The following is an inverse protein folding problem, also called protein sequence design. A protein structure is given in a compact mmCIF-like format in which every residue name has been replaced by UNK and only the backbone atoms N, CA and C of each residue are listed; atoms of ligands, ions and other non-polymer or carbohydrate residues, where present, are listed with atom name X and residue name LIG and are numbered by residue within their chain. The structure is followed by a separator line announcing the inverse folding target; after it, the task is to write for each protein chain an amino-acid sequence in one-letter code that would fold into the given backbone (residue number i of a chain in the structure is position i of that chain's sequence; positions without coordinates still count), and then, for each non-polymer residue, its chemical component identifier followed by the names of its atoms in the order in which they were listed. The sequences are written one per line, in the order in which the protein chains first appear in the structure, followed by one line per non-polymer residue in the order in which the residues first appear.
data_IF_697074175308
#
_entry.id   IF_697074175308
#
_cell.length_a   1.000
_cell.length_b   1.000
_cell.length_c   1.000
_cell.angle_alpha   90.00
_cell.angle_beta   90.00
_cell.angle_gamma   90.00
#
_symmetry.space_group_name_H-M   'P 1'
#
loop_
_entity.id
_entity.type
_entity.pdbx_description
1 polymer ?
#
# COMPACT_ATOMS: atom_id res chain seq x y z
N UNK A 1 75.57 13.92 4.50
CA UNK A 1 74.43 14.65 3.70
C UNK A 1 73.88 14.49 2.40
N UNK A 2 74.55 13.27 1.94
CA UNK A 2 73.38 12.77 0.76
C UNK A 2 72.53 11.82 1.07
N UNK A 3 72.20 11.13 1.67
CA UNK A 3 71.43 10.11 2.37
C UNK A 3 69.73 10.62 2.63
N UNK A 4 70.27 11.87 3.19
CA UNK A 4 68.68 12.30 3.96
C UNK A 4 68.29 13.30 2.48
N UNK A 5 68.74 13.88 1.63
CA UNK A 5 68.01 14.38 0.53
C UNK A 5 67.41 13.28 -0.13
N UNK A 6 68.28 12.15 -0.33
CA UNK A 6 67.43 10.97 -1.49
C UNK A 6 66.64 10.73 -0.57
N UNK A 7 65.62 10.71 0.57
CA UNK A 7 65.09 10.11 1.48
C UNK A 7 63.38 11.27 1.28
N UNK A 8 63.75 12.15 0.98
CA UNK A 8 62.75 13.61 0.95
C UNK A 8 62.01 13.21 -0.29
N UNK A 9 63.30 12.81 -1.47
CA UNK A 9 62.73 12.79 -2.79
C UNK A 9 61.55 11.81 -2.97
N UNK A 10 61.93 10.81 -1.91
CA UNK A 10 60.99 9.26 -2.66
C UNK A 10 59.85 9.43 -1.43
N UNK A 11 59.66 10.20 -1.02
CA UNK A 11 58.51 10.93 0.25
C UNK A 11 57.35 11.19 -0.47
N UNK A 12 57.95 12.20 -1.92
CA UNK A 12 57.31 13.37 -2.64
C UNK A 12 56.59 12.92 -3.68
N UNK A 13 56.42 11.40 -4.00
CA UNK A 13 55.66 10.28 -4.98
C UNK A 13 54.32 9.79 -4.58
N UNK A 14 54.22 9.89 -2.90
CA UNK A 14 53.11 8.72 -2.52
C UNK A 14 51.64 10.46 -2.63
N UNK A 15 51.39 11.03 -3.61
CA UNK A 15 50.36 11.58 -3.93
C UNK A 15 49.41 10.72 -3.59
N UNK A 16 48.61 9.65 -2.98
CA UNK A 16 47.57 8.93 -3.37
C UNK A 16 46.33 9.62 -3.56
N UNK A 17 45.99 10.03 -4.97
CA UNK A 17 44.66 9.79 -5.62
C UNK A 17 43.32 9.89 -4.34
N UNK A 18 43.56 10.43 -3.31
CA UNK A 18 41.76 10.36 -2.92
C UNK A 18 40.73 10.68 -4.14
N UNK A 19 40.25 9.84 -4.90
CA UNK A 19 39.53 9.54 -5.85
C UNK A 19 38.21 9.67 -5.02
N UNK A 20 37.60 10.35 -3.85
CA UNK A 20 35.76 10.43 -3.43
C UNK A 20 35.47 10.56 -4.88
N UNK A 21 34.75 9.63 -5.38
CA UNK A 21 33.91 9.55 -6.66
C UNK A 21 32.72 10.07 -5.40
N UNK A 22 31.85 11.07 -6.06
CA UNK A 22 30.74 11.77 -5.42
C UNK A 22 29.50 10.56 -5.25
N UNK A 23 29.18 10.41 -3.78
CA UNK A 23 28.12 9.51 -3.68
C UNK A 23 26.52 10.33 -4.15
N UNK A 24 26.25 9.31 -4.84
CA UNK A 24 24.87 10.08 -5.37
C UNK A 24 23.74 10.38 -4.30
N UNK A 25 23.98 11.75 -4.10
CA UNK A 25 22.62 12.16 -2.76
C UNK A 25 21.13 11.63 -3.45
N UNK A 26 20.63 10.90 -2.96
CA UNK A 26 18.80 10.70 -3.38
C UNK A 26 18.08 11.86 -4.49
N UNK A 27 17.61 11.28 -4.86
CA UNK A 27 17.16 12.42 -5.78
C UNK A 27 15.31 12.30 -5.79
N UNK A 28 15.17 13.97 -5.57
CA UNK A 28 13.19 14.24 -5.80
C UNK A 28 12.72 13.63 -7.24
N UNK A 29 11.65 12.68 -7.01
CA UNK A 29 10.95 12.01 -8.18
C UNK A 29 9.72 12.99 -8.44
N UNK A 30 8.96 12.99 -7.29
CA UNK A 30 7.50 13.89 -7.18
C UNK A 30 7.93 14.95 -5.90
N UNK A 31 6.88 15.95 -6.45
CA UNK A 31 7.04 17.11 -5.80
C UNK A 31 5.55 17.08 -5.07
N UNK A 32 5.58 17.22 -3.56
CA UNK A 32 3.58 17.03 -3.13
C UNK A 32 3.66 17.63 -2.13
N UNK A 33 2.60 18.92 -2.64
CA UNK A 33 2.63 20.10 -1.77
C UNK A 33 4.11 20.81 -1.30
N UNK A 34 3.89 20.36 0.37
CA UNK A 34 5.55 20.74 1.26
C UNK A 34 6.09 19.42 1.22
N UNK A 35 5.62 18.39 0.69
CA UNK A 35 6.87 17.40 0.83
C UNK A 35 6.98 16.75 -0.41
N UNK A 36 8.23 15.82 -0.25
CA UNK A 36 8.88 15.24 -1.37
C UNK A 36 8.83 14.04 -1.56
N UNK A 37 8.56 13.31 -2.78
CA UNK A 37 9.11 11.30 -2.96
C UNK A 37 10.24 11.22 -3.78
N UNK A 38 11.09 10.81 -3.01
CA UNK A 38 12.13 10.09 -3.62
C UNK A 38 13.01 9.01 -4.09
N UNK A 39 13.40 9.32 -4.89
CA UNK A 39 13.76 7.67 -6.37
C UNK A 39 13.63 6.31 -5.05
N UNK A 40 14.58 6.87 -4.04
CA UNK A 40 15.08 5.81 -3.18
C UNK A 40 13.56 4.59 -2.50
N UNK A 41 12.50 6.19 -2.10
CA UNK A 41 11.56 5.39 -1.47
C UNK A 41 10.19 4.43 -2.28
N UNK A 42 10.25 5.03 -4.24
CA UNK A 42 9.78 4.21 -5.06
C UNK A 42 10.29 3.21 -4.70
N UNK A 43 11.50 2.94 -5.19
CA UNK A 43 12.27 1.65 -5.31
C UNK A 43 12.31 1.05 -4.48
N UNK A 44 12.54 1.23 -2.92
CA UNK A 44 11.99 0.53 -1.79
C UNK A 44 10.87 -0.48 -1.96
N UNK A 45 9.43 0.58 -2.06
CA UNK A 45 8.36 -0.09 -2.17
C UNK A 45 7.89 -0.95 -3.65
N UNK A 46 8.67 -0.26 -4.79
CA UNK A 46 8.54 -1.43 -5.26
C UNK A 46 9.34 -2.84 -5.24
N UNK A 47 10.52 -3.01 -4.43
CA UNK A 47 11.31 -4.13 -3.68
C UNK A 47 10.25 -5.36 -2.90
N UNK A 48 9.82 -4.28 -1.83
CA UNK A 48 8.49 -4.83 -1.24
C UNK A 48 7.68 -5.57 -2.10
N UNK A 49 6.80 -4.75 -2.90
CA UNK A 49 5.96 -5.20 -3.66
C UNK A 49 6.41 -6.63 -4.55
N UNK A 50 7.39 -6.18 -5.10
CA UNK A 50 8.29 -7.62 -5.79
C UNK A 50 8.38 -8.93 -4.77
N UNK A 51 8.88 -8.67 -3.36
CA UNK A 51 9.39 -9.86 -2.89
C UNK A 51 7.66 -10.33 -2.15
N UNK A 52 7.08 -9.67 -1.84
CA UNK A 52 5.21 -10.12 -1.37
C UNK A 52 5.18 -10.78 -2.52
N UNK A 53 5.31 -10.41 -4.24
CA UNK A 53 4.48 -11.01 -4.86
C UNK A 53 5.32 -12.49 -4.67
N UNK A 54 6.26 -12.54 -5.06
CA UNK A 54 7.30 -13.89 -5.44
C UNK A 54 6.67 -14.84 -3.83
N UNK A 55 6.22 -14.22 -2.56
CA UNK A 55 6.01 -15.24 -1.29
C UNK A 55 4.57 -15.80 -1.89
N UNK A 56 3.59 -14.98 -2.44
CA UNK A 56 2.23 -14.93 -2.27
C UNK A 56 2.21 -15.76 -3.83
N UNK A 57 3.08 -16.26 -4.52
CA UNK A 57 3.00 -16.78 -6.20
C UNK A 57 1.80 -15.71 -7.05
N UNK A 58 2.41 -14.47 -6.62
CA UNK A 58 1.64 -13.44 -7.67
C UNK A 58 2.24 -13.26 -8.93
N UNK A 59 1.11 -13.39 -9.69
CA UNK A 59 2.02 -12.07 -11.37
C UNK A 59 2.07 -10.78 -11.30
N UNK A 60 2.72 -10.08 -11.52
CA UNK A 60 3.48 -9.47 -11.89
C UNK A 60 3.33 -8.12 -13.03
N UNK A 61 2.73 -6.65 -13.36
CA UNK A 61 2.89 -6.44 -14.49
C UNK A 61 4.41 -6.02 -14.59
N UNK A 62 4.44 -5.16 -15.51
CA UNK A 62 5.98 -4.57 -16.16
C UNK A 62 6.62 -3.37 -14.76
N UNK A 63 7.76 -3.63 -15.13
CA UNK A 63 8.21 -2.65 -14.03
C UNK A 63 7.83 -0.76 -13.64
N UNK A 64 7.44 -0.76 -15.45
CA UNK A 64 6.84 0.72 -15.25
C UNK A 64 5.27 1.01 -14.42
N UNK A 65 4.37 0.11 -14.80
CA UNK A 65 3.69 0.02 -13.88
C UNK A 65 3.26 0.10 -12.25
N UNK A 66 4.47 -0.65 -12.17
CA UNK A 66 4.91 -0.83 -10.78
C UNK A 66 5.02 0.27 -10.16
N UNK A 67 6.03 0.79 -11.08
CA UNK A 67 6.77 2.55 -10.73
C UNK A 67 5.90 3.56 -10.14
N UNK A 68 4.50 3.27 -11.53
CA UNK A 68 3.41 4.55 -11.39
C UNK A 68 2.88 4.79 -9.96
N UNK A 69 2.18 2.86 -9.92
CA UNK A 69 1.36 2.41 -8.58
C UNK A 69 2.15 2.96 -7.60
N UNK A 70 3.94 2.64 -7.11
CA UNK A 70 4.52 2.92 -6.22
C UNK A 70 4.60 4.68 -6.05
N UNK A 71 4.57 5.06 -7.19
CA UNK A 71 4.46 6.75 -7.10
C UNK A 71 2.67 7.47 -6.71
N UNK A 72 1.89 6.80 -7.15
CA UNK A 72 0.59 7.15 -6.40
C UNK A 72 0.26 7.01 -5.07
N UNK A 73 0.80 5.89 -4.41
CA UNK A 73 0.39 4.87 -3.34
C UNK A 73 1.65 6.40 -2.21
N UNK A 74 2.60 6.49 -2.91
CA UNK A 74 3.84 7.12 -1.61
C UNK A 74 3.16 8.85 -1.80
N UNK A 75 2.67 9.19 -3.38
CA UNK A 75 1.98 10.78 -2.99
C UNK A 75 0.84 10.69 -2.25
N UNK A 76 -0.23 9.44 -2.13
CA UNK A 76 -1.54 9.61 -1.23
C UNK A 76 -1.04 9.38 0.46
N UNK A 77 -0.02 8.64 0.23
CA UNK A 77 0.67 8.74 2.04
C UNK A 77 1.65 9.66 1.98
N UNK A 78 2.34 10.70 1.67
CA UNK A 78 2.45 11.92 2.19
C UNK A 78 1.40 13.07 2.23
N UNK A 79 0.48 13.13 0.87
CA UNK A 79 -0.36 13.88 1.54
C UNK A 79 -1.43 13.35 2.65
N UNK A 80 -1.60 12.48 3.33
CA UNK A 80 -2.02 11.91 4.52
C UNK A 80 -1.55 12.03 5.60
N UNK A 81 -0.18 12.07 5.38
CA UNK A 81 0.88 12.09 6.66
C UNK A 81 0.86 13.55 6.73
N UNK A 82 0.75 14.51 5.77
CA UNK A 82 0.85 16.01 6.03
C UNK A 82 -0.22 16.58 6.90
N UNK A 83 -1.77 16.12 5.94
CA UNK A 83 -3.24 15.83 6.72
C UNK A 83 -3.00 15.63 8.58
N UNK A 84 -2.42 14.47 8.74
CA UNK A 84 -2.29 14.04 9.87
C UNK A 84 -1.56 15.23 10.42
N UNK A 85 -0.57 15.52 10.68
CA UNK A 85 0.43 17.10 11.22
C UNK A 85 -0.68 17.94 11.05
N UNK A 86 -1.44 18.33 10.33
CA UNK A 86 -2.25 19.55 10.65
C UNK A 86 -3.16 19.18 11.43
N UNK A 87 -3.89 18.23 11.42
CA UNK A 87 -4.81 17.58 12.60
C UNK A 87 -3.98 17.42 14.02
N UNK A 88 -2.73 17.18 14.00
CA UNK A 88 -1.89 16.96 15.33
C UNK A 88 -2.67 15.85 15.93
N UNK A 89 -2.78 14.52 15.08
CA UNK A 89 -2.71 13.24 15.12
C UNK A 89 -1.20 12.68 15.66
N UNK A 90 -1.18 12.44 16.98
CA UNK A 90 0.00 11.77 17.04
C UNK A 90 -0.27 10.43 17.79
N UNK A 91 0.85 8.87 17.71
CA UNK A 91 0.80 7.95 18.52
C UNK A 91 1.64 7.68 19.89
N UNK A 92 1.28 7.60 20.95
CA UNK A 92 2.03 7.96 21.92
C UNK A 92 3.33 6.28 21.84
N UNK A 93 3.85 6.59 22.13
CA UNK A 93 5.50 5.23 22.46
C UNK A 93 4.35 4.10 23.24
N UNK A 94 3.44 4.22 24.40
CA UNK A 94 2.69 2.98 25.20
C UNK A 94 1.65 2.40 23.95
N UNK A 95 1.19 3.06 23.09
CA UNK A 95 -0.10 2.65 22.34
C UNK A 95 0.73 1.64 21.21
N UNK A 96 1.54 2.55 20.75
CA UNK A 96 2.46 1.71 19.44
C UNK A 96 3.32 0.66 20.16
N UNK A 97 3.65 0.34 21.33
CA UNK A 97 4.22 -0.69 22.30
C UNK A 97 3.31 -2.06 22.28
N UNK A 98 1.64 -1.42 22.34
CA UNK A 98 0.94 -2.31 23.15
C UNK A 98 0.06 -2.23 21.91
N UNK A 99 0.38 -2.06 20.21
CA UNK A 99 0.26 -2.34 19.38
C UNK A 99 1.15 -3.35 18.49
N UNK A 100 2.44 -3.34 18.84
CA UNK A 100 3.68 -4.42 18.13
C UNK A 100 3.53 -5.65 19.38
N UNK A 101 3.11 -5.43 20.41
CA UNK A 101 2.55 -6.29 21.04
C UNK A 101 0.93 -7.44 20.99
N UNK A 102 0.93 -6.81 20.34
CA UNK A 102 -0.83 -7.68 19.80
C UNK A 102 -0.53 -8.46 18.42
N UNK A 103 0.10 -7.62 17.50
CA UNK A 103 0.82 -8.16 16.67
C UNK A 103 1.23 -9.56 16.47
N UNK A 104 2.70 -9.27 17.60
CA UNK A 104 3.19 -10.49 17.76
C UNK A 104 2.63 -11.53 18.61
N UNK A 105 1.22 -10.73 19.22
CA UNK A 105 0.15 -12.27 19.85
C UNK A 105 -0.48 -12.46 18.77
N UNK A 106 -0.74 -12.01 17.32
CA UNK A 106 -1.51 -12.48 16.30
C UNK A 106 -0.87 -13.72 15.56
N UNK A 107 0.71 -13.20 15.75
CA UNK A 107 1.48 -14.08 15.02
C UNK A 107 1.78 -15.27 15.79
N UNK A 108 1.48 -15.18 17.29
CA UNK A 108 1.69 -16.66 18.39
C UNK A 108 3.25 -16.41 18.23
N UNK A 109 3.81 -15.38 18.72
CA UNK A 109 4.96 -15.15 19.04
C UNK A 109 5.16 -13.54 20.50
N UNK A 110 5.95 -14.33 21.32
CA UNK A 110 6.00 -12.96 22.14
C UNK A 110 6.94 -11.87 21.49
N UNK A 111 7.14 -10.59 22.22
CA UNK A 111 7.64 -9.47 21.68
C UNK A 111 9.14 -9.77 21.58
N UNK A 112 10.10 -10.66 21.69
CA UNK A 112 11.31 -10.98 21.99
C UNK A 112 11.46 -11.92 20.86
N UNK A 113 10.81 -12.72 20.29
CA UNK A 113 11.11 -13.42 19.25
C UNK A 113 10.04 -12.35 17.92
N UNK A 114 9.74 -11.55 18.16
CA UNK A 114 9.19 -10.96 17.29
C UNK A 114 9.84 -9.74 16.77
N UNK A 115 10.62 -8.93 17.63
CA UNK A 115 12.22 -8.29 17.15
C UNK A 115 13.00 -9.30 16.26
N UNK A 116 13.62 -10.49 16.88
CA UNK A 116 14.70 -10.83 16.56
C UNK A 116 14.11 -11.28 14.68
N UNK A 117 12.69 -12.13 14.45
CA UNK A 117 12.29 -11.97 13.33
C UNK A 117 12.05 -10.88 12.31
N UNK A 118 11.80 -10.01 13.03
CA UNK A 118 11.85 -8.55 12.35
C UNK A 118 13.05 -8.33 12.18
N UNK A 119 14.33 -8.41 12.79
CA UNK A 119 15.98 -8.60 12.33
C UNK A 119 16.39 -9.13 11.35
N UNK A 120 15.78 -10.64 10.73
CA UNK A 120 15.79 -11.56 10.23
C UNK A 120 15.18 -11.10 8.91
N UNK A 121 14.08 -10.06 9.02
CA UNK A 121 13.92 -9.66 7.36
C UNK A 121 14.59 -8.89 7.05
N UNK A 122 15.51 -8.35 7.69
CA UNK A 122 16.70 -7.27 7.46
C UNK A 122 16.25 -5.88 7.21
N UNK A 123 15.24 -5.61 8.32
CA UNK A 123 14.71 -4.65 9.08
C UNK A 123 15.21 -4.05 10.66
N UNK A 124 15.60 -2.73 10.86
CA UNK A 124 15.89 -3.05 12.08
C UNK A 124 14.15 -3.02 13.10
N UNK A 125 14.20 -3.25 14.23
CA UNK A 125 13.12 -2.94 14.94
C UNK A 125 12.85 -1.53 14.85
N UNK A 126 13.86 -0.58 15.15
CA UNK A 126 13.19 0.80 15.47
C UNK A 126 12.67 1.58 14.02
N UNK A 127 13.35 0.92 12.57
CA UNK A 127 12.70 1.21 11.09
C UNK A 127 11.24 0.89 11.43
N UNK A 128 10.37 -1.06 11.55
CA UNK A 128 9.33 -1.37 11.82
C UNK A 128 8.84 -0.42 13.16
N UNK A 129 8.83 -0.18 13.78
CA UNK A 129 8.33 0.70 14.49
C UNK A 129 8.02 2.19 14.03
N UNK A 130 8.68 2.69 13.74
CA UNK A 130 8.53 3.89 12.49
C UNK A 130 7.06 3.65 11.68
N UNK A 131 7.63 2.78 11.19
CA UNK A 131 6.80 1.97 9.82
C UNK A 131 5.22 2.02 10.37
N UNK A 132 5.68 1.44 11.86
CA UNK A 132 3.90 0.76 12.35
C UNK A 132 3.46 2.12 12.81
N UNK A 133 4.13 2.99 13.46
CA UNK A 133 3.21 4.43 13.80
C UNK A 133 2.77 5.23 12.74
N UNK A 134 3.84 5.30 12.22
CA UNK A 134 3.21 5.85 10.60
C UNK A 134 1.52 5.15 10.03
N UNK A 135 1.57 3.86 9.88
CA UNK A 135 0.74 3.26 9.60
C UNK A 135 -0.72 3.81 10.52
N UNK A 136 -0.70 3.22 11.88
CA UNK A 136 -1.79 4.05 12.86
C UNK A 136 -1.85 5.69 12.35
N UNK A 137 -1.04 6.42 12.24
CA UNK A 137 -1.83 7.63 11.63
C UNK A 137 -2.41 7.66 10.84
N UNK A 138 -1.59 7.04 9.63
CA UNK A 138 -2.59 7.38 8.43
C UNK A 138 -3.65 6.78 8.51
N UNK A 139 -3.83 5.61 9.18
CA UNK A 139 -5.40 5.33 10.14
C UNK A 139 -6.33 5.72 10.03
N UNK A 140 -5.36 6.63 11.25
CA UNK A 140 -6.28 7.77 12.39
C UNK A 140 -7.08 8.75 11.24
N UNK A 141 -5.93 9.14 10.61
CA UNK A 141 -6.33 10.53 9.30
C UNK A 141 -7.61 9.37 8.17
N UNK A 142 -7.37 8.62 7.71
CA UNK A 142 -8.73 7.66 7.03
C UNK A 142 -9.84 7.61 7.48
N UNK A 143 -9.97 7.22 9.06
CA UNK A 143 -11.17 7.02 10.06
C UNK A 143 -11.92 8.41 10.33
N UNK A 144 -10.78 9.50 10.67
CA UNK A 144 -11.24 10.80 11.35
C UNK A 144 -11.47 11.22 9.65
N UNK A 145 -11.61 11.76 8.48
CA UNK A 145 -12.21 12.15 7.28
C UNK A 145 -13.40 10.97 7.02
N UNK A 146 -13.28 9.66 6.97
CA UNK A 146 -14.61 9.07 6.36
C UNK A 146 -15.73 9.25 7.28
N UNK A 147 -15.68 9.62 9.00
CA UNK A 147 -16.60 9.52 9.47
C UNK A 147 -17.46 10.80 9.68
N UNK A 148 -16.31 11.79 9.60
CA UNK A 148 -16.93 13.25 9.10
C UNK A 148 -18.02 13.40 7.78
N UNK A 149 -18.28 11.88 6.96
CA UNK A 149 -18.61 12.10 5.51
C UNK A 149 -19.86 11.21 5.78
N UNK A 150 -20.16 10.13 6.66
CA UNK A 150 -20.92 9.19 6.64
C UNK A 150 -22.38 9.39 7.54
N UNK A 151 -23.45 10.03 6.60
CA UNK A 151 -24.54 9.51 7.53
C UNK A 151 -25.42 8.41 7.22
N UNK A 152 -25.48 8.21 7.98
CA UNK A 152 -26.50 6.59 7.94
C UNK A 152 -28.02 6.87 8.10
N UNK A 153 -29.09 6.59 7.28
CA UNK A 153 -30.47 7.05 7.40
C UNK A 153 -30.88 5.30 8.38
N UNK A 154 -32.34 5.80 9.02
CA UNK A 154 -32.98 4.88 9.24
C UNK A 154 -33.49 4.14 8.56
N UNK A 155 -33.73 4.45 6.82
CA UNK A 155 -34.14 3.49 6.23
C UNK A 155 -32.99 2.83 5.83
N UNK A 156 -31.74 3.37 5.46
CA UNK A 156 -30.53 2.21 5.21
C UNK A 156 -30.95 0.87 6.32
N UNK A 157 -31.04 1.16 7.81
CA UNK A 157 -30.57 0.18 8.36
C UNK A 157 -32.10 -0.54 8.55
N UNK A 158 -32.97 -0.17 8.11
CA UNK A 158 -34.86 -1.08 8.41
C UNK A 158 -34.13 -1.88 6.97
N UNK A 159 -33.70 -1.41 5.75
CA UNK A 159 -33.85 -1.97 4.42
C UNK A 159 -32.33 -3.39 5.18
N UNK A 160 -31.29 -2.68 5.57
CA UNK A 160 -30.50 -3.85 5.79
C UNK A 160 -30.87 -4.97 6.68
N UNK A 161 -31.44 -4.51 7.69
CA UNK A 161 -32.48 -5.85 9.06
C UNK A 161 -32.94 -6.26 7.61
N UNK A 162 -33.60 -6.45 7.48
CA UNK A 162 -35.15 -7.39 6.07
C UNK A 162 -34.54 -8.10 5.62
N UNK A 163 -33.09 -7.72 4.79
CA UNK A 163 -32.06 -8.13 4.12
C UNK A 163 -31.53 -9.45 4.83
N UNK A 164 -30.59 -9.13 6.01
CA UNK A 164 -30.35 -10.21 6.97
C UNK A 164 -30.68 -11.10 7.13
N UNK A 165 -32.36 -10.56 7.71
CA UNK A 165 -33.77 -11.17 8.23
C UNK A 165 -33.87 -12.69 6.42
N UNK A 166 -33.98 -12.21 5.12
CA UNK A 166 -34.23 -12.80 4.59
C UNK A 166 -33.29 -13.34 3.88
N UNK A 167 -32.09 -13.15 4.18
CA UNK A 167 -30.48 -14.38 3.84
C UNK A 167 -30.90 -15.27 4.77
N UNK A 168 -30.78 -14.89 5.91
CA UNK A 168 -30.57 -15.99 7.06
C UNK A 168 -29.45 -16.53 7.52
N UNK A 169 -28.79 -17.18 8.04
CA UNK A 169 -27.59 -17.24 8.40
C UNK A 169 -26.55 -17.79 7.33
N UNK A 170 -26.50 -17.53 5.97
CA UNK A 170 -25.75 -18.49 5.11
C UNK A 170 -24.56 -17.93 5.02
N UNK A 171 -23.58 -19.04 5.87
CA UNK A 171 -22.71 -19.09 6.01
C UNK A 171 -21.52 -18.87 5.17
N UNK A 172 -21.97 -18.59 4.07
CA UNK A 172 -21.09 -18.59 2.49
C UNK A 172 -19.92 -17.29 2.76
N UNK A 173 -18.55 -18.17 2.86
CA UNK A 173 -17.48 -17.36 2.48
C UNK A 173 -17.34 -16.82 1.17
N UNK A 174 -16.78 -15.70 1.04
CA UNK A 174 -16.50 -15.45 -0.56
C UNK A 174 -14.86 -14.59 -0.83
N UNK A 175 -14.44 -15.34 -1.27
CA UNK A 175 -12.93 -14.86 -1.50
C UNK A 175 -13.29 -13.81 -2.91
N UNK A 176 -12.68 -12.48 -2.38
CA UNK A 176 -13.32 -11.48 -3.47
C UNK A 176 -11.91 -10.33 -3.78
N UNK A 177 -11.93 -10.19 -5.06
CA UNK A 177 -10.92 -9.63 -6.22
C UNK A 177 -11.76 -8.33 -6.82
N UNK A 178 -10.78 -6.94 -6.60
CA UNK A 178 -11.58 -5.78 -6.70
C UNK A 178 -10.93 -5.02 -7.55
N UNK A 179 -11.45 -4.08 -8.80
CA UNK A 179 -10.46 -3.51 -9.47
C UNK A 179 -11.56 -2.38 -9.89
N UNK A 180 -11.29 -1.04 -9.00
CA UNK A 180 -12.08 0.34 -9.28
C UNK A 180 -11.05 0.83 -10.55
N UNK A 181 -12.22 1.82 -10.92
CA UNK A 181 -11.89 2.81 -12.24
C UNK A 181 -12.56 3.27 -11.72
N UNK A 182 -11.10 4.68 -10.90
CA UNK A 182 -11.50 6.00 -10.49
C UNK A 182 -11.81 7.19 -11.77
N UNK A 183 -12.58 7.63 -11.23
CA UNK A 183 -12.84 8.94 -12.20
C UNK A 183 -13.29 10.53 -11.10
N UNK A 184 -13.42 11.48 -11.44
CA UNK A 184 -13.13 12.87 -10.29
C UNK A 184 -14.73 12.72 -9.77
N UNK A 185 -14.54 13.08 -8.56
CA UNK A 185 -15.27 13.30 -7.53
C UNK A 185 -17.23 14.44 -8.37
N UNK A 186 -16.24 15.11 -9.14
CA UNK A 186 -17.74 15.95 -9.94
C UNK A 186 -17.19 15.28 -11.44
N UNK A 187 -17.95 14.47 -12.16
CA UNK A 187 -17.41 14.42 -13.46
C UNK A 187 -17.81 14.59 -14.44
N UNK A 188 -17.47 14.37 -15.60
CA UNK A 188 -18.21 15.38 -16.75
C UNK A 188 -18.70 13.69 -17.36
N UNK A 189 -19.48 13.83 -18.17
CA UNK A 189 -20.38 12.95 -19.22
C UNK A 189 -19.11 12.22 -19.91
N UNK A 190 -17.79 13.40 -19.94
CA UNK A 190 -17.26 12.38 -20.82
C UNK A 190 -15.94 11.44 -19.62
N UNK A 191 -16.08 12.26 -18.69
CA UNK A 191 -14.86 11.34 -17.57
C UNK A 191 -15.67 9.54 -17.42
N UNK A 192 -16.95 9.88 -17.42
CA UNK A 192 -17.79 8.80 -17.04
C UNK A 192 -17.56 7.96 -18.34
N UNK A 193 -17.96 8.02 -19.50
CA UNK A 193 -17.93 7.28 -20.88
C UNK A 193 -16.13 6.56 -20.88
N UNK A 194 -14.81 7.61 -20.43
CA UNK A 194 -13.88 6.95 -20.15
C UNK A 194 -13.60 6.11 -19.33
N UNK A 195 -14.07 6.57 -18.24
CA UNK A 195 -14.15 5.26 -17.21
C UNK A 195 -14.92 4.05 -17.80
N UNK A 196 -15.81 4.57 -18.15
CA UNK A 196 -16.88 3.09 -19.02
C UNK A 196 -16.09 2.25 -19.22
N UNK A 197 -15.34 2.80 -20.51
CA UNK A 197 -14.57 2.60 -21.52
C UNK A 197 -13.53 1.44 -21.22
N UNK A 198 -12.50 1.92 -20.00
CA UNK A 198 -11.37 1.53 -19.72
C UNK A 198 -11.95 0.06 -18.56
N UNK A 199 -13.40 0.48 -17.85
CA UNK A 199 -13.75 -0.92 -17.08
C UNK A 199 -14.02 -1.85 -18.00
N UNK A 200 -14.57 -1.74 -19.42
CA UNK A 200 -14.73 -2.53 -20.19
C UNK A 200 -13.88 -3.27 -21.05
N UNK A 201 -13.07 -2.23 -20.78
CA UNK A 201 -11.34 -3.17 -21.59
C UNK A 201 -10.85 -4.20 -20.66
N UNK A 202 -10.84 -3.76 -19.23
CA UNK A 202 -10.40 -4.44 -18.18
C UNK A 202 -11.24 -5.63 -17.98
N UNK A 203 -12.53 -5.64 -18.25
CA UNK A 203 -13.42 -7.19 -18.40
C UNK A 203 -13.19 -7.62 -19.55
N UNK A 204 -13.12 -6.92 -20.56
CA UNK A 204 -12.72 -7.87 -21.78
C UNK A 204 -11.24 -8.73 -21.84
N UNK A 205 -10.10 -8.22 -21.20
CA UNK A 205 -9.14 -9.14 -20.82
C UNK A 205 -9.44 -9.74 -19.89
N UNK A 206 -9.68 -9.82 -18.36
CA UNK A 206 -10.47 -10.83 -17.38
C UNK A 206 -11.00 -12.11 -18.18
N UNK A 207 -12.02 -11.88 -19.31
CA UNK A 207 -12.92 -12.52 -19.95
C UNK A 207 -12.20 -13.79 -20.75
N UNK A 208 -11.27 -13.06 -21.27
CA UNK A 208 -10.30 -14.01 -22.19
C UNK A 208 -8.85 -14.48 -20.93
N UNK A 209 -9.37 -14.55 -20.28
CA UNK A 209 -8.48 -15.24 -19.21
C UNK A 209 -6.97 -14.72 -18.98
N UNK A 210 -7.22 -13.42 -18.70
CA UNK A 210 -6.05 -12.90 -18.01
C UNK A 210 -5.80 -12.81 -16.37
N UNK A 211 -4.75 -13.07 -15.49
CA UNK A 211 -4.75 -12.67 -14.46
C UNK A 211 -5.28 -11.66 -13.69
N UNK A 212 -5.88 -12.06 -12.89
CA UNK A 212 -6.71 -10.99 -12.65
C UNK A 212 -5.97 -9.99 -11.44
N UNK A 213 -5.03 -10.46 -10.29
CA UNK A 213 -3.90 -9.80 -9.62
C UNK A 213 -3.65 -9.00 -10.23
N UNK A 214 -2.59 -9.45 -11.23
CA UNK A 214 -1.94 -8.40 -12.76
C UNK A 214 -2.92 -7.38 -13.52
N UNK A 215 -4.24 -7.92 -13.43
CA UNK A 215 -4.89 -6.51 -14.20
C UNK A 215 -5.25 -5.41 -13.24
N UNK A 216 -5.45 -5.92 -11.56
CA UNK A 216 -5.73 -5.19 -10.61
C UNK A 216 -4.61 -3.92 -10.32
N UNK A 217 -3.44 -4.72 -10.47
CA UNK A 217 -2.07 -3.75 -10.40
C UNK A 217 -1.95 -2.62 -11.23
N UNK A 218 -2.56 -2.93 -12.24
CA UNK A 218 -2.03 -2.35 -13.96
C UNK A 218 -3.50 -0.97 -13.47
N UNK A 219 -4.83 -1.50 -13.48
CA UNK A 219 -5.59 -0.54 -13.74
C UNK A 219 -6.76 -0.07 -12.43
N UNK A 220 -6.24 -0.83 -11.40
CA UNK A 220 -7.33 -0.48 -10.17
C UNK A 220 -6.73 0.43 -9.72
N UNK A 221 -7.39 1.32 -9.12
CA UNK A 221 -6.89 2.81 -8.38
C UNK A 221 -7.89 2.70 -6.99
N UNK A 222 -7.86 1.45 -6.46
CA UNK A 222 -8.14 1.03 -5.10
C UNK A 222 -7.00 0.80 -4.23
N UNK A 223 -7.35 1.08 -3.11
CA UNK A 223 -6.20 1.20 -2.03
C UNK A 223 -5.28 -0.23 -2.20
N UNK A 224 -6.25 -1.26 -2.52
CA UNK A 224 -5.45 -3.02 -2.35
C UNK A 224 -4.98 -3.43 -4.07
N UNK A 225 -4.83 -2.24 -5.05
CA UNK A 225 -4.01 -2.30 -6.18
C UNK A 225 -2.79 -3.04 -6.04
N UNK A 226 -1.81 -2.54 -5.10
CA UNK A 226 -0.36 -3.38 -5.30
C UNK A 226 -0.69 -4.63 -4.58
N UNK A 227 -1.61 -5.11 -3.94
CA UNK A 227 -1.94 -6.48 -3.78
C UNK A 227 -2.64 -7.17 -4.28
N UNK A 228 -2.95 -6.86 -5.93
CA UNK A 228 -3.95 -7.62 -6.53
C UNK A 228 -5.07 -7.42 -6.73
N UNK A 229 -5.76 -6.48 -5.74
CA UNK A 229 -7.16 -5.97 -5.73
C UNK A 229 -7.86 -7.00 -4.73
N UNK A 230 -6.96 -7.91 -4.16
CA UNK A 230 -7.35 -8.93 -3.15
C UNK A 230 -8.05 -8.28 -2.17
N UNK A 231 -9.30 -8.65 -1.66
CA UNK A 231 -9.88 -8.22 -0.41
C UNK A 231 -10.41 -8.95 0.93
N UNK A 232 -9.71 -10.42 0.32
CA UNK A 232 -9.72 -11.49 0.87
C UNK A 232 -11.14 -12.15 0.99
N UNK A 233 -11.34 -12.89 2.22
CA UNK A 233 -12.69 -13.76 2.90
C UNK A 233 -13.65 -13.01 3.23
N UNK A 234 -14.85 -12.79 2.85
CA UNK A 234 -16.24 -12.20 2.79
C UNK A 234 -17.18 -12.58 3.49
N UNK A 235 -17.86 -12.92 4.31
CA UNK A 235 -19.21 -13.29 4.25
C UNK A 235 -20.43 -12.65 3.50
N UNK A 236 -21.17 -12.56 3.25
CA UNK A 236 -22.44 -11.80 2.31
C UNK A 236 -22.99 -10.87 2.93
N UNK A 237 -22.89 -10.94 4.49
CA UNK A 237 -24.08 -9.59 5.43
C UNK A 237 -22.42 -8.86 5.66
N UNK A 238 -21.31 -8.74 5.35
CA UNK A 238 -20.11 -7.83 5.77
C UNK A 238 -19.59 -7.36 4.40
N UNK A 239 -20.75 -7.47 3.41
CA UNK A 239 -20.20 -7.26 2.01
C UNK A 239 -21.29 -6.23 1.61
N UNK A 240 -20.50 -4.76 0.98
CA UNK A 240 -21.00 -3.74 0.65
C UNK A 240 -22.33 -4.38 -0.43
N UNK A 241 -23.51 -3.76 -0.47
CA UNK A 241 -24.74 -4.14 -0.98
C UNK A 241 -24.51 -4.80 -1.68
N UNK A 242 -24.14 -3.74 -2.94
CA UNK A 242 -23.99 -3.17 -4.37
C UNK A 242 -23.04 -4.73 -4.95
N UNK A 243 -22.11 -5.46 -3.80
CA UNK A 243 -21.54 -6.48 -4.29
C UNK A 243 -22.19 -7.60 -3.55
N UNK A 244 -22.80 -7.61 -2.80
CA UNK A 244 -23.81 -8.19 -2.00
C UNK A 244 -24.61 -9.57 -3.63
N UNK A 245 -25.49 -8.15 -4.21
CA UNK A 245 -26.43 -8.31 -4.61
C UNK A 245 -26.09 -9.23 -6.28
N UNK A 246 -24.79 -8.59 -6.59
CA UNK A 246 -24.23 -8.80 -7.69
C UNK A 246 -23.34 -10.48 -7.57
N UNK A 247 -22.85 -10.85 -6.32
CA UNK A 247 -22.51 -12.17 -5.90
C UNK A 247 -23.54 -12.75 -6.25
N UNK A 248 -24.94 -12.98 -5.62
CA UNK A 248 -25.90 -13.56 -5.56
C UNK A 248 -26.44 -13.93 -6.82
N UNK A 249 -26.43 -12.88 -7.68
CA UNK A 249 -27.28 -12.99 -8.97
C UNK A 249 -26.47 -13.65 -9.70
N UNK A 250 -24.79 -13.76 -9.78
CA UNK A 250 -23.88 -14.10 -10.46
C UNK A 250 -23.60 -15.89 -10.11
N UNK A 251 -24.16 -15.96 -8.77
CA UNK A 251 -23.70 -17.69 -8.84
C UNK A 251 -23.56 -18.66 -9.93
N UNK A 252 -22.63 -18.92 -10.79
CA UNK A 252 -22.32 -20.19 -11.25
C UNK A 252 -22.56 -20.79 -9.91
N UNK A 253 -23.58 -21.99 -9.92
CA UNK A 253 -23.64 -23.31 -9.70
C UNK A 253 -22.50 -23.65 -10.69
N UNK A 254 -21.50 -24.40 -9.71
CA UNK A 254 -20.90 -25.05 -10.48
C UNK A 254 -20.76 -26.24 -10.13
#
# INVERSE_FOLDING_TARGET
MKVIVVAFLISSFLSLKTEAAPELLDSVSVIVDQGVVLESQISELITVVKRNAVLNNQNLPSDRVLRTQAIEKLILDNLQTQMADRMGIQVSDPQLEQTIANIAKGENMNIAQFREKVSQEGVTYDTYREEIRKELILGEVRRANVRRRVYITEQEIKNLVTLIDEQGDEQAEYNLGHILIEFPPEPTDEDIQQAKTRAGKVIELLNKGSDFAKIATASSGGSRALEGGDLGWMNINSMPTLFAEAVQKNLKTT
#
